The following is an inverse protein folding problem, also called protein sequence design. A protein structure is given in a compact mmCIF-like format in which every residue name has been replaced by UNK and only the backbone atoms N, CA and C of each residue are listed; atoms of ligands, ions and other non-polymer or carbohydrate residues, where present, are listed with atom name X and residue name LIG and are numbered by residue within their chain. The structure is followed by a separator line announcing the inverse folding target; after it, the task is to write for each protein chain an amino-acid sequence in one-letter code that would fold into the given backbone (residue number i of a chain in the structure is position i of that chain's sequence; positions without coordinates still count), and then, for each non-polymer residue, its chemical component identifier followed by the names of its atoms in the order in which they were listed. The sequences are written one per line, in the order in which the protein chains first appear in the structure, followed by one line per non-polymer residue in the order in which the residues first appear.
data_IF_825628064984
#
_entry.id   IF_825628064984
#
_cell.length_a   1.000
_cell.length_b   1.000
_cell.length_c   1.000
_cell.angle_alpha   90.00
_cell.angle_beta   90.00
_cell.angle_gamma   90.00
#
_symmetry.space_group_name_H-M   'P 1'
#
loop_
_entity.id
_entity.type
_entity.pdbx_description
1 polymer ?
#
# COMPACT_ATOMS: atom_id res chain seq x y z
N UNK A 1 -8.60 16.17 15.83
CA UNK A 1 -10.55 16.09 16.12
C UNK A 1 -10.94 16.38 15.19
N UNK A 2 -11.36 15.16 14.59
CA UNK A 2 -12.18 15.37 13.26
C UNK A 2 -13.46 16.07 13.38
N UNK A 3 -13.74 16.72 11.65
CA UNK A 3 -14.31 17.92 11.91
C UNK A 3 -16.13 16.99 12.33
N UNK A 4 -17.16 17.59 12.79
CA UNK A 4 -18.14 17.20 12.93
C UNK A 4 -18.86 17.09 11.67
N UNK A 5 -19.03 17.84 10.95
CA UNK A 5 -19.23 17.78 9.45
C UNK A 5 -18.98 16.89 8.89
N UNK A 6 -19.24 15.76 7.84
CA UNK A 6 -18.75 15.34 6.80
C UNK A 6 -18.42 15.85 5.38
N UNK A 7 -17.76 15.53 4.75
CA UNK A 7 -17.97 15.96 3.15
C UNK A 7 -18.74 15.22 2.43
N UNK A 8 -19.14 16.29 1.47
CA UNK A 8 -20.66 15.53 0.57
C UNK A 8 -19.43 14.31 -0.52
N UNK A 9 -19.91 13.51 0.04
CA UNK A 9 -19.05 12.24 -0.62
C UNK A 9 -20.75 10.56 -0.92
N UNK A 10 -20.11 10.09 -1.48
CA UNK A 10 -20.94 8.93 -1.42
C UNK A 10 -21.02 8.06 0.09
N UNK A 11 -19.60 8.14 0.20
CA UNK A 11 -19.35 7.31 1.53
C UNK A 11 -18.25 8.19 2.19
N UNK A 12 -17.91 8.05 3.14
CA UNK A 12 -16.65 8.52 4.36
C UNK A 12 -16.01 7.11 5.27
N UNK A 13 -14.81 6.21 4.51
CA UNK A 13 -14.68 5.20 5.52
C UNK A 13 -13.41 5.77 6.08
N UNK A 14 -13.94 5.80 7.56
CA UNK A 14 -12.74 6.66 8.43
C UNK A 14 -12.83 6.13 9.81
N UNK A 15 -11.63 5.16 9.98
CA UNK A 15 -11.89 4.87 11.57
C UNK A 15 -11.39 5.22 13.23
N UNK A 16 -11.15 6.58 12.36
CA UNK A 16 -11.26 8.23 13.21
C UNK A 16 -12.27 9.08 13.16
N UNK A 17 -13.95 8.24 13.10
CA UNK A 17 -15.29 9.45 12.95
C UNK A 17 -15.65 9.04 14.30
N UNK A 18 -16.50 9.73 14.81
CA UNK A 18 -16.48 10.28 16.59
C UNK A 18 -17.50 9.13 16.59
N UNK A 19 -18.22 8.37 15.41
CA UNK A 19 -19.35 7.65 15.57
C UNK A 19 -19.18 6.09 15.34
N UNK A 20 -17.46 5.70 14.65
CA UNK A 20 -17.02 4.56 14.76
C UNK A 20 -16.81 3.78 15.60
N UNK A 21 -16.91 2.57 15.45
CA UNK A 21 -17.15 1.62 16.68
C UNK A 21 -15.90 0.50 16.49
N UNK A 22 -14.74 0.57 15.79
CA UNK A 22 -14.42 -0.95 15.33
C UNK A 22 -13.05 -1.12 16.45
N UNK A 23 -13.05 0.21 16.79
CA UNK A 23 -11.43 0.34 17.51
C UNK A 23 -10.07 0.19 16.01
N UNK A 24 -10.44 0.23 14.96
CA UNK A 24 -9.40 0.34 13.94
C UNK A 24 -8.64 1.56 13.45
N UNK A 25 -9.21 2.74 14.79
CA UNK A 25 -8.11 4.47 14.34
C UNK A 25 -7.07 4.85 14.56
N UNK A 26 -6.01 3.58 14.72
CA UNK A 26 -4.74 3.17 14.63
C UNK A 26 -4.24 2.64 13.12
N UNK A 27 -5.03 2.23 12.17
CA UNK A 27 -4.98 1.79 11.22
C UNK A 27 -4.00 2.88 9.92
N UNK A 28 -3.40 2.54 9.42
CA UNK A 28 -2.84 3.62 8.36
C UNK A 28 -3.90 3.70 7.14
N UNK A 29 -3.63 4.77 6.31
CA UNK A 29 -4.78 4.79 5.90
C UNK A 29 -4.98 3.63 3.97
N UNK A 30 -3.63 3.19 3.90
CA UNK A 30 -3.46 2.13 2.99
C UNK A 30 -4.45 0.49 3.57
N UNK A 31 -4.21 0.51 5.06
CA UNK A 31 -4.74 -0.51 5.72
C UNK A 31 -6.37 -0.34 5.98
N UNK A 32 -6.82 0.24 5.80
CA UNK A 32 -8.54 0.94 5.90
C UNK A 32 -9.00 0.58 4.38
N UNK A 33 -8.32 1.00 3.33
CA UNK A 33 -8.08 0.65 1.87
C UNK A 33 -8.24 -0.90 1.65
N UNK A 34 -7.26 -1.49 1.73
CA UNK A 34 -7.14 -2.95 1.97
C UNK A 34 -8.51 -3.54 2.55
N UNK A 35 -8.94 -3.11 3.92
CA UNK A 35 -10.03 -3.94 4.52
C UNK A 35 -11.50 -3.03 3.72
N UNK A 36 -11.57 -2.46 2.78
CA UNK A 36 -12.09 -1.82 2.31
C UNK A 36 -12.66 -2.88 1.03
N UNK A 37 -11.56 -2.90 0.28
CA UNK A 37 -11.45 -3.72 -0.66
C UNK A 37 -11.82 -5.45 -0.30
N UNK A 38 -11.35 -5.88 0.83
CA UNK A 38 -12.01 -6.97 1.79
C UNK A 38 -13.67 -6.95 1.30
N UNK A 39 -13.95 -5.95 1.96
CA UNK A 39 -15.41 -5.99 2.34
C UNK A 39 -16.16 -6.24 1.02
N UNK A 40 -15.80 -5.02 -0.14
CA UNK A 40 -16.18 -5.10 -1.37
C UNK A 40 -16.43 -6.17 -1.73
N UNK A 41 -14.78 -6.99 -2.63
CA UNK A 41 -14.99 -7.97 -2.65
C UNK A 41 -15.80 -9.45 -2.20
N UNK A 42 -16.31 -9.37 -0.83
CA UNK A 42 -16.76 -10.53 -0.48
C UNK A 42 -18.51 -9.86 -0.66
N UNK A 43 -18.65 -8.34 -0.97
CA UNK A 43 -20.20 -8.19 -0.95
C UNK A 43 -20.13 -9.12 -2.71
N UNK A 44 -19.39 -8.56 -3.46
CA UNK A 44 -19.33 -8.87 -4.74
C UNK A 44 -19.76 -10.35 -5.22
N UNK A 45 -18.95 -10.92 -4.32
CA UNK A 45 -18.91 -12.93 -4.24
C UNK A 45 -20.35 -12.93 -4.02
N UNK A 46 -20.61 -11.94 -3.26
CA UNK A 46 -22.20 -12.60 -2.50
C UNK A 46 -23.35 -12.07 -3.78
N UNK A 47 -23.13 -11.19 -4.86
CA UNK A 47 -23.86 -11.11 -5.64
C UNK A 47 -23.63 -11.88 -6.81
N UNK A 48 -22.54 -12.31 -6.84
CA UNK A 48 -22.75 -14.02 -7.93
C UNK A 48 -21.27 -12.86 -9.26
N UNK A 49 -21.14 -11.87 -8.48
CA UNK A 49 -20.15 -11.05 -9.63
C UNK A 49 -19.17 -11.69 -10.45
N UNK A 50 -18.71 -12.40 -9.73
CA UNK A 50 -17.27 -13.19 -9.96
C UNK A 50 -17.95 -14.68 -10.29
N UNK A 51 -19.45 -15.05 -11.29
CA UNK A 51 -19.34 -15.75 -11.96
C UNK A 51 -19.07 -16.34 -13.28
N UNK A 52 -18.58 -14.99 -14.13
CA UNK A 52 -17.75 -14.89 -15.01
C UNK A 52 -16.48 -14.11 -15.23
N UNK A 53 -16.19 -13.53 -14.18
CA UNK A 53 -14.75 -13.12 -14.31
C UNK A 53 -13.95 -13.42 -12.81
N UNK A 54 -12.49 -13.27 -13.31
CA UNK A 54 -12.13 -13.71 -12.13
C UNK A 54 -11.71 -13.15 -10.59
N UNK A 55 -12.02 -13.57 -9.60
CA UNK A 55 -11.97 -13.05 -8.31
C UNK A 55 -10.72 -12.36 -8.03
N UNK A 56 -10.27 -11.42 -7.82
CA UNK A 56 -8.77 -10.51 -7.13
C UNK A 56 -8.11 -11.09 -6.28
N UNK A 57 -6.81 -11.74 -6.24
CA UNK A 57 -5.96 -12.23 -4.97
C UNK A 57 -6.02 -10.89 -3.96
N UNK A 58 -6.47 -10.24 -3.50
CA UNK A 58 -6.21 -9.16 -2.61
C UNK A 58 -4.67 -9.32 -1.75
N UNK A 59 -4.89 -10.82 -1.72
CA UNK A 59 -3.06 -10.98 -0.37
C UNK A 59 -2.06 -11.00 -1.42
N UNK A 60 -2.25 -10.70 -2.65
CA UNK A 60 -0.82 -10.57 -3.65
C UNK A 60 -0.41 -9.07 -3.22
N UNK A 61 -1.20 -8.55 -2.96
CA UNK A 61 -0.97 -6.47 -2.41
C UNK A 61 -0.63 -6.64 -1.05
N UNK A 62 -0.62 -7.05 -0.30
CA UNK A 62 -0.38 -6.85 1.29
C UNK A 62 1.46 -6.25 0.87
N UNK A 63 2.22 -6.81 0.14
CA UNK A 63 3.85 -6.15 0.04
C UNK A 63 3.48 -4.46 0.00
N UNK A 64 2.27 -3.68 -0.85
CA UNK A 64 1.94 -2.54 -1.11
C UNK A 64 1.26 -1.63 0.77
N UNK A 65 0.41 -2.97 0.99
CA UNK A 65 0.10 -2.30 2.41
C UNK A 65 1.13 -2.30 3.39
N UNK A 66 2.09 -3.28 3.52
CA UNK A 66 2.99 -3.03 4.10
C UNK A 66 4.24 -2.01 4.57
N UNK A 67 4.26 -1.64 3.13
CA UNK A 67 4.80 -0.24 3.11
C UNK A 67 4.25 1.07 2.97
N UNK A 68 3.00 1.15 2.88
CA UNK A 68 2.27 2.19 3.33
C UNK A 68 2.40 1.58 4.95
N UNK A 69 1.86 0.95 5.40
CA UNK A 69 2.08 1.16 7.22
C UNK A 69 3.17 1.39 7.50
N UNK A 70 4.50 0.82 7.29
CA UNK A 70 5.63 1.53 8.20
C UNK A 70 6.11 2.65 7.49
N UNK A 71 5.58 3.17 6.02
CA UNK A 71 6.19 4.77 6.05
C UNK A 71 4.95 5.62 6.27
N UNK A 72 3.81 5.21 6.80
CA UNK A 72 2.87 6.06 8.11
C UNK A 72 3.18 6.15 9.52
N UNK A 73 4.56 6.00 9.54
CA UNK A 73 5.03 5.33 10.69
C UNK A 73 4.08 5.46 12.10
N UNK A 74 2.81 4.61 11.69
CA UNK A 74 2.06 4.38 12.71
C UNK A 74 2.25 2.87 13.47
N UNK A 75 1.77 2.82 15.07
CA UNK A 75 2.26 1.68 15.78
C UNK A 75 2.03 0.05 14.98
N UNK A 76 2.91 -1.09 15.25
CA UNK A 76 2.86 -2.16 14.26
C UNK A 76 2.23 -2.66 15.78
N UNK A 77 0.91 -2.77 16.13
CA UNK A 77 -0.04 -3.68 16.95
C UNK A 77 -1.39 -4.06 16.09
N UNK A 78 -1.98 -5.21 16.77
CA UNK A 78 -3.32 -5.61 15.74
C UNK A 78 -2.77 -5.77 14.47
N UNK A 79 -3.62 -5.39 13.90
CA UNK A 79 -3.61 -5.05 12.45
C UNK A 79 -2.86 -4.80 11.46
N UNK A 80 -1.85 -3.75 11.76
CA UNK A 80 -0.88 -3.52 11.36
C UNK A 80 0.31 -4.26 11.21
N UNK A 81 0.52 -4.54 12.86
CA UNK A 81 1.69 -5.93 12.72
C UNK A 81 1.32 -6.97 11.74
N UNK A 82 0.09 -7.54 11.54
CA UNK A 82 -0.27 -8.82 10.88
C UNK A 82 0.00 -8.40 9.31
N UNK A 83 -0.55 -7.03 8.74
CA UNK A 83 -0.32 -6.79 7.79
C UNK A 83 1.25 -6.59 7.21
N UNK A 84 1.92 -5.82 8.31
CA UNK A 84 3.38 -5.94 7.75
C UNK A 84 3.69 -7.14 7.56
N UNK A 85 3.64 -8.13 8.94
CA UNK A 85 4.42 -9.51 8.59
C UNK A 85 4.07 -10.32 7.41
N UNK A 86 2.94 -10.29 7.26
CA UNK A 86 2.53 -11.00 5.88
C UNK A 86 3.18 -10.40 4.67
N UNK A 87 3.15 -8.78 4.43
CA UNK A 87 3.22 -7.93 3.54
C UNK A 87 4.79 -8.12 3.18
N UNK A 88 5.66 -7.85 4.20
CA UNK A 88 7.25 -8.65 4.47
C UNK A 88 7.39 -9.85 3.62
N UNK A 89 6.35 -11.34 3.73
CA UNK A 89 6.48 -12.23 3.14
C UNK A 89 6.18 -12.17 1.69
N UNK A 90 5.14 -10.92 1.62
CA UNK A 90 4.45 -11.40 -0.02
C UNK A 90 6.19 -10.44 -1.00
N UNK A 91 6.27 -9.59 -0.32
CA UNK A 91 7.47 -8.47 -0.78
C UNK A 91 8.69 -9.48 -1.28
N UNK A 92 8.88 -10.39 -0.45
CA UNK A 92 9.83 -11.41 -0.74
C UNK A 92 9.93 -12.76 -1.64
N UNK A 93 8.57 -12.79 -2.49
CA UNK A 93 8.25 -13.40 -3.22
C UNK A 93 8.66 -12.70 -4.62
N UNK A 94 9.27 -11.06 -4.85
CA UNK A 94 9.29 -9.91 -5.51
C UNK A 94 8.10 -10.16 -7.51
N UNK A 95 6.92 -9.98 -6.97
CA UNK A 95 6.41 -10.33 -7.59
C UNK A 95 5.56 -9.10 -8.01
N UNK A 96 5.62 -8.12 -7.38
CA UNK A 96 5.31 -6.54 -7.50
C UNK A 96 6.63 -6.05 -8.42
N UNK A 97 6.16 -6.05 -9.66
CA UNK A 97 7.53 -5.30 -10.40
C UNK A 97 8.25 -3.87 -9.90
N UNK A 98 7.07 -2.87 -9.54
CA UNK A 98 7.65 -2.07 -9.19
C UNK A 98 8.71 -1.68 -7.92
N UNK A 99 7.91 -2.83 -6.86
CA UNK A 99 8.81 -2.80 -5.82
C UNK A 99 9.87 -3.36 -5.73
N UNK A 100 9.80 -4.79 -6.79
CA UNK A 100 11.29 -5.28 -7.03
C UNK A 100 12.32 -4.08 -7.22
N UNK A 101 11.82 -3.28 -8.37
CA UNK A 101 12.55 -2.30 -9.40
C UNK A 101 13.28 -1.34 -7.96
N UNK A 102 12.52 -0.90 -7.46
CA UNK A 102 12.50 -0.20 -6.27
C UNK A 102 13.54 -0.89 -5.32
N UNK A 103 13.75 -2.13 -5.37
CA UNK A 103 14.31 -2.48 -4.62
C UNK A 103 16.41 -3.31 -4.80
N UNK A 104 16.16 -3.49 -5.88
CA UNK A 104 17.07 -3.39 -7.34
C UNK A 104 18.40 -2.01 -7.26
N UNK A 105 17.09 -1.61 -7.46
CA UNK A 105 18.06 0.32 -7.72
C UNK A 105 18.62 0.49 -5.57
N UNK A 106 17.88 0.09 -5.27
CA UNK A 106 18.17 0.40 -3.67
C UNK A 106 19.02 -0.50 -2.85
N UNK A 107 19.93 -1.70 -4.09
CA UNK A 107 20.68 -2.23 -3.55
C UNK A 107 20.24 -3.35 -2.40
N UNK A 108 19.39 -3.11 -2.31
CA UNK A 108 18.70 -4.19 -1.19
C UNK A 108 18.61 -5.62 -1.98
N UNK A 109 19.21 -6.14 -1.56
CA UNK A 109 19.14 -7.80 -2.15
C UNK A 109 18.88 -9.13 -0.58
N UNK A 110 18.87 -8.53 0.62
CA UNK A 110 18.72 -9.23 1.70
C UNK A 110 16.70 -9.28 1.82
N UNK A 111 16.72 -10.24 2.63
CA UNK A 111 15.19 -11.06 3.20
C UNK A 111 14.35 -9.01 3.53
N UNK A 112 13.44 -8.67 2.81
CA UNK A 112 12.96 -7.68 3.44
C UNK A 112 12.14 -7.94 4.85
N UNK A 113 12.94 -6.36 5.59
CA UNK A 113 12.47 -6.59 6.83
C UNK A 113 12.17 -4.80 6.81
N UNK A 114 11.27 -3.90 8.10
CA UNK A 114 10.69 -2.82 8.76
C UNK A 114 11.55 -1.85 8.37
N UNK A 115 12.71 -2.02 8.63
CA UNK A 115 14.22 -0.97 8.64
C UNK A 115 14.35 -0.73 7.22
N UNK A 116 14.34 -1.79 5.98
CA UNK A 116 14.47 -1.33 4.66
C UNK A 116 13.46 -1.02 3.99
N UNK A 117 12.22 -1.20 4.30
CA UNK A 117 11.21 -0.15 4.00
C UNK A 117 11.20 1.08 4.55
N UNK A 118 11.05 0.92 6.01
CA UNK A 118 10.68 2.50 6.09
C UNK A 118 12.64 3.30 6.21
N UNK A 119 13.27 2.98 5.71
CA UNK A 119 14.60 3.89 5.94
C UNK A 119 15.34 4.11 4.02
N UNK A 120 15.34 2.93 3.13
CA UNK A 120 15.82 3.10 2.38
C UNK A 120 14.40 3.00 0.98
N UNK A 121 13.28 2.16 1.23
CA UNK A 121 12.26 1.77 -0.09
C UNK A 121 11.39 3.28 0.10
N UNK A 122 10.84 3.59 1.04
CA UNK A 122 9.94 4.62 1.67
C UNK A 122 10.08 6.16 1.22
N UNK A 123 11.84 6.61 1.50
CA UNK A 123 12.32 7.85 1.14
C UNK A 123 12.12 8.01 -0.37
N UNK A 124 12.55 6.87 -0.64
CA UNK A 124 12.88 6.75 -2.30
C UNK A 124 11.05 6.74 -3.06
N UNK A 125 10.44 6.41 -2.66
CA UNK A 125 9.02 6.95 -2.83
C UNK A 125 8.24 7.95 -2.69
N UNK A 126 9.07 8.35 -1.30
CA UNK A 126 8.75 10.19 -1.17
C UNK A 126 9.58 11.00 -2.18
N UNK A 127 10.39 10.88 -2.81
CA UNK A 127 11.44 11.73 -3.64
C UNK A 127 11.03 12.26 -4.96
N UNK A 128 10.02 11.14 -5.13
CA UNK A 128 9.04 11.24 -6.17
C UNK A 128 8.07 12.45 -6.46
N UNK A 129 7.64 12.77 -5.10
CA UNK A 129 6.55 13.90 -4.54
C UNK A 129 7.33 14.83 -5.14
N UNK A 130 8.72 15.07 -4.45
CA UNK A 130 9.67 16.20 -3.85
C UNK A 130 9.91 16.79 -5.46
N UNK A 131 9.79 15.79 -6.44
CA UNK A 131 10.57 16.55 -7.99
C UNK A 131 9.50 17.48 -8.38
N UNK A 132 8.30 17.33 -7.90
CA UNK A 132 6.96 18.05 -9.08
C UNK A 132 6.37 16.67 -9.67
N UNK A 133 6.70 15.62 -9.86
CA UNK A 133 6.01 14.16 -10.39
C UNK A 133 5.39 13.54 -9.63
N UNK A 134 4.31 14.01 -8.68
CA UNK A 134 3.49 13.08 -7.60
C UNK A 134 3.04 11.69 -7.87
N UNK A 135 2.87 11.85 -9.41
CA UNK A 135 2.08 10.42 -9.53
C UNK A 135 3.54 9.45 -9.92
N UNK A 136 4.48 9.91 -9.79
CA UNK A 136 5.65 8.86 -10.46
C UNK A 136 5.72 7.58 -9.18
N UNK A 137 5.47 8.17 -7.60
CA UNK A 137 5.23 6.69 -6.56
C UNK A 137 4.41 5.60 -7.20
N UNK A 138 3.25 6.27 -7.30
CA UNK A 138 1.64 5.41 -7.73
C UNK A 138 1.92 4.55 -9.07
N UNK A 139 2.45 5.43 -10.00
CA UNK A 139 2.78 5.03 -11.60
C UNK A 139 3.93 3.33 -11.28
N UNK A 140 5.05 3.48 -10.37
CA UNK A 140 5.79 2.66 -10.30
C UNK A 140 5.16 1.42 -9.15
N UNK A 141 4.39 2.06 -8.45
CA UNK A 141 4.21 0.21 -7.38
C UNK A 141 2.96 0.24 -8.54
N UNK A 142 2.27 0.39 -9.56
CA UNK A 142 1.26 -0.27 -10.13
C UNK A 142 1.55 -0.39 -11.51
N UNK A 143 2.98 -0.53 -11.46
CA UNK A 143 3.51 -0.71 -12.83
C UNK A 143 3.39 -1.87 -13.32
N UNK A 144 3.67 -3.15 -14.31
CA UNK A 144 3.34 -4.19 -14.89
C UNK A 144 4.41 -4.46 -16.16
N UNK A 145 5.00 -3.72 -16.46
CA UNK A 145 6.24 -3.50 -17.19
C UNK A 145 7.42 -2.67 -16.02
N UNK A 146 8.94 -4.22 -16.49
CA UNK A 146 9.65 -3.63 -15.85
C UNK A 146 10.64 -2.55 -16.33
N UNK A 147 10.69 -2.26 -17.67
CA UNK A 147 11.62 -1.42 -18.20
C UNK A 147 11.25 0.06 -18.21
N UNK A 148 9.68 0.17 -18.03
CA UNK A 148 9.02 1.27 -17.30
C UNK A 148 9.37 1.68 -15.35
N UNK A 149 8.99 0.47 -14.97
CA UNK A 149 9.55 0.68 -13.60
C UNK A 149 10.88 0.95 -13.38
N UNK A 150 11.60 0.40 -13.82
CA UNK A 150 13.64 0.74 -13.17
C UNK A 150 13.49 1.75 -14.30
N UNK A 151 12.90 2.60 -15.25
CA UNK A 151 13.34 4.18 -15.48
C UNK A 151 12.51 4.91 -14.93
N UNK A 152 11.27 4.56 -14.31
CA UNK A 152 10.87 5.87 -13.60
C UNK A 152 11.79 5.51 -12.02
N UNK A 153 11.98 4.43 -11.61
CA UNK A 153 12.97 4.60 -10.10
C UNK A 153 14.24 4.98 -10.73
N UNK A 154 15.23 5.38 -11.25
CA UNK A 154 16.17 5.98 -11.80
C UNK A 154 16.10 7.29 -12.38
N UNK A 155 14.81 7.66 -12.40
CA UNK A 155 14.62 8.93 -12.68
C UNK A 155 14.36 9.90 -11.45
N UNK A 156 14.07 9.36 -10.28
CA UNK A 156 13.87 9.66 -9.13
C UNK A 156 15.41 9.83 -8.20
N UNK A 157 15.90 9.13 -8.38
CA UNK A 157 17.27 8.70 -7.64
C UNK A 157 18.34 10.11 -8.55
N UNK A 158 18.21 10.23 -9.52
CA UNK A 158 19.45 11.04 -10.38
C UNK A 158 19.19 12.59 -9.65
N UNK A 159 18.95 12.98 -8.71
CA UNK A 159 18.65 14.24 -8.12
C UNK A 159 18.22 14.31 -6.68
#
# INVERSE_FOLDING_TARGET
MAEPKLPKAVAVVNPNRLDDLSDLGNLAAVGVVFLLLVALTRKLRKVGWFSKKTEPNLLQWLDLVAIGTICDVVELKGLNRAFVAQGLKVMALQKNIGVKALREVALVNSKPNSYQVGFTLGPRINAAGRVGKSELGARLLSSDDETHAINTVSYTHLR
#
